data_IF_306699272234
#
_entry.id   IF_306699272234
#
_cell.length_a   1.000
_cell.length_b   1.000
_cell.length_c   1.000
_cell.angle_alpha   90.00
_cell.angle_beta   90.00
_cell.angle_gamma   90.00
#
_symmetry.space_group_name_H-M   'P 1'
#
loop_
_entity.id
_entity.type
_entity.pdbx_description
1 polymer ?
#
# COMPACT_ATOMS: atom_id res chain seq x y z
N UNK A 1 2.99 -25.91 12.54
CA UNK A 1 2.68 -24.70 12.00
C UNK A 1 2.52 -24.41 10.61
N UNK A 2 1.39 -24.13 10.81
CA UNK A 2 0.95 -24.43 8.54
C UNK A 2 1.98 -22.95 8.22
N UNK A 3 2.31 -23.05 6.93
CA UNK A 3 2.92 -22.57 6.21
C UNK A 3 1.58 -20.69 5.38
N UNK A 4 0.55 -21.35 5.80
CA UNK A 4 -0.57 -19.90 5.41
C UNK A 4 -0.24 -19.10 6.64
N UNK A 5 -0.14 -19.64 7.87
CA UNK A 5 -0.01 -18.74 8.73
C UNK A 5 1.12 -17.79 8.95
N UNK A 6 2.11 -18.35 8.13
CA UNK A 6 3.79 -17.88 7.93
C UNK A 6 3.32 -16.44 6.60
N UNK A 7 2.87 -16.69 5.41
CA UNK A 7 2.76 -15.88 4.97
C UNK A 7 1.77 -14.94 4.93
N UNK A 8 0.66 -15.37 6.00
CA UNK A 8 -0.25 -13.90 5.90
C UNK A 8 0.37 -13.08 6.88
N UNK A 9 1.34 -13.88 8.43
CA UNK A 9 2.05 -12.59 8.72
C UNK A 9 3.19 -11.81 8.35
N UNK A 10 3.79 -11.90 7.04
CA UNK A 10 4.82 -11.70 6.44
C UNK A 10 3.79 -10.53 5.61
N UNK A 11 2.92 -10.68 5.13
CA UNK A 11 1.97 -9.55 4.41
C UNK A 11 1.68 -8.48 5.73
N UNK A 12 0.90 -8.84 6.53
CA UNK A 12 0.86 -7.96 7.72
C UNK A 12 2.04 -6.84 8.04
N UNK A 13 3.03 -7.77 8.48
CA UNK A 13 4.27 -6.92 8.63
C UNK A 13 5.16 -5.79 7.44
N UNK A 14 4.91 -6.46 6.55
CA UNK A 14 5.07 -5.82 4.89
C UNK A 14 4.39 -4.47 5.01
N UNK A 15 2.92 -4.90 5.45
CA UNK A 15 1.71 -3.40 5.01
C UNK A 15 2.07 -2.70 6.57
N UNK A 16 2.76 -3.07 7.38
CA UNK A 16 3.18 -1.96 8.27
C UNK A 16 4.10 -1.69 8.42
N UNK A 17 5.04 -1.78 7.96
CA UNK A 17 6.31 -1.01 7.46
C UNK A 17 6.23 -0.06 6.66
N UNK A 18 5.24 -0.61 5.75
CA UNK A 18 4.45 0.43 4.39
C UNK A 18 3.58 1.57 4.96
N UNK A 19 2.87 1.65 5.88
CA UNK A 19 2.22 2.17 6.62
C UNK A 19 3.42 3.24 7.48
N UNK A 20 4.01 3.11 8.05
CA UNK A 20 5.26 3.52 8.95
C UNK A 20 5.95 4.36 7.93
N UNK A 21 6.57 4.26 6.92
CA UNK A 21 6.64 5.10 5.99
C UNK A 21 5.78 5.94 5.16
N UNK A 22 4.58 5.38 5.36
CA UNK A 22 3.90 6.30 4.61
C UNK A 22 3.54 7.52 5.59
N UNK A 23 3.56 7.50 7.03
CA UNK A 23 3.47 8.24 8.01
C UNK A 23 4.22 8.98 8.02
N UNK A 24 5.43 8.58 8.27
CA UNK A 24 7.07 9.46 7.99
C UNK A 24 7.09 10.32 7.02
N UNK A 25 6.49 10.25 5.59
CA UNK A 25 6.58 11.18 4.74
C UNK A 25 5.51 11.60 4.43
N UNK A 26 4.69 11.98 5.60
CA UNK A 26 2.93 12.58 5.31
C UNK A 26 2.18 12.27 3.98
N UNK A 27 2.44 11.17 3.73
CA UNK A 27 1.31 10.99 2.42
C UNK A 27 -0.10 10.66 2.34
N UNK A 28 -0.23 11.01 4.16
CA UNK A 28 -1.58 10.58 3.99
C UNK A 28 -2.37 9.50 3.53
N UNK A 29 -2.14 8.67 3.22
CA UNK A 29 -2.73 7.67 2.60
C UNK A 29 -3.00 6.45 4.31
N UNK A 30 -4.33 5.86 4.20
CA UNK A 30 -4.96 4.74 5.05
C UNK A 30 -4.22 3.80 4.62
N UNK A 31 -4.59 2.30 5.65
CA UNK A 31 -3.81 1.20 5.34
C UNK A 31 -4.37 0.21 4.17
N UNK A 32 -5.90 1.18 4.21
CA UNK A 32 -6.64 0.05 3.12
C UNK A 32 -6.42 0.38 1.61
N UNK A 33 -5.81 2.10 1.28
CA UNK A 33 -5.55 2.45 0.39
C UNK A 33 -3.91 2.00 0.13
N UNK A 34 -3.16 1.60 0.76
CA UNK A 34 -2.03 1.15 0.93
C UNK A 34 -1.81 0.05 0.19
N UNK A 35 -2.89 -1.18 0.96
CA UNK A 35 -3.06 -2.19 0.42
C UNK A 35 -3.47 -2.32 -1.30
N UNK A 36 -4.49 -1.54 -1.29
CA UNK A 36 -4.48 -1.58 -3.01
C UNK A 36 -3.84 -1.14 -3.69
N UNK A 37 -3.05 0.14 -3.29
CA UNK A 37 -1.85 0.49 -4.35
C UNK A 37 -0.85 -0.83 -4.51
N UNK A 38 -0.56 -1.43 -2.97
CA UNK A 38 0.15 -2.57 -3.54
C UNK A 38 -0.55 -3.36 -4.60
N UNK A 39 -1.73 -3.51 -4.57
CA UNK A 39 -2.34 -4.92 -5.16
C UNK A 39 -2.39 -4.59 -6.77
N UNK A 40 -2.65 -3.04 -7.06
CA UNK A 40 -2.65 -2.90 -8.52
C UNK A 40 -1.27 -2.67 -8.67
N UNK A 41 0.18 -2.17 -8.20
CA UNK A 41 1.11 -2.07 -8.96
C UNK A 41 1.88 -4.08 -8.56
N UNK A 42 1.28 -4.69 -8.27
CA UNK A 42 1.69 -6.18 -8.29
C UNK A 42 0.94 -6.42 -9.67
N UNK A 43 -0.16 -5.84 -10.12
CA UNK A 43 -0.58 -5.84 -11.56
C UNK A 43 -0.10 -5.60 -12.65
N UNK A 44 0.98 -5.00 -12.31
CA UNK A 44 2.11 -4.56 -13.28
C UNK A 44 1.16 -2.84 -13.71
N UNK A 45 0.17 -1.92 -12.80
CA UNK A 45 0.24 -0.47 -12.61
C UNK A 45 1.03 0.00 -12.42
N UNK A 46 1.64 0.85 -13.12
CA UNK A 46 3.05 2.42 -13.35
C UNK A 46 2.43 3.16 -11.76
N UNK A 47 3.61 3.45 -10.98
CA UNK A 47 3.03 3.63 -9.68
C UNK A 47 3.13 4.85 -9.94
N UNK A 48 3.86 5.77 -10.58
CA UNK A 48 3.60 7.19 -10.72
C UNK A 48 2.55 7.93 -11.35
N UNK A 49 2.00 6.69 -12.15
CA UNK A 49 0.84 7.37 -12.63
C UNK A 49 -0.66 6.95 -11.64
N UNK A 50 -0.41 6.34 -11.00
CA UNK A 50 -1.35 5.74 -9.51
C UNK A 50 -1.41 6.75 -9.11
N UNK A 51 -0.23 7.49 -8.55
CA UNK A 51 -0.02 8.56 -7.88
C UNK A 51 -0.30 9.94 -8.16
N UNK A 52 -0.17 9.99 -9.56
CA UNK A 52 -1.70 11.28 -10.24
C UNK A 52 -2.52 11.27 -10.17
N UNK A 53 -2.94 9.63 -10.14
CA UNK A 53 -4.47 9.80 -10.07
C UNK A 53 -5.19 9.95 -8.63
N UNK A 54 -4.09 9.54 -7.48
CA UNK A 54 -4.79 9.48 -6.14
C UNK A 54 -4.96 10.91 -5.58
N UNK A 55 -3.92 11.66 -6.27
CA UNK A 55 -3.32 13.27 -6.05
C UNK A 55 -4.66 13.83 -6.65
N UNK A 56 -5.40 13.59 -7.69
CA UNK A 56 -6.39 14.27 -8.30
C UNK A 56 -7.82 13.65 -8.03
N UNK A 57 -7.90 12.60 -7.80
CA UNK A 57 -9.25 12.29 -6.61
C UNK A 57 -9.39 12.84 -5.60
N UNK A 58 -8.13 13.35 -4.72
CA UNK A 58 -8.22 14.16 -3.36
C UNK A 58 -8.35 15.66 -3.58
N UNK A 59 -8.18 16.26 -4.69
CA UNK A 59 -8.91 17.24 -4.69
C UNK A 59 -9.97 17.72 -5.42
N UNK A 60 -10.50 16.67 -5.68
CA UNK A 60 -12.21 16.19 -6.51
C UNK A 60 -12.99 16.83 -4.30
#
# INVERSE_FOLDING_TARGET
>A
MDSASAKSAQVKETLDILQEMATMLNTNLDRDTIALCVSLCERGVNPEALAEVIKELRKS
#
